data_IF_843258388020
#
_entry.id   IF_843258388020
#
_cell.length_a   1.000
_cell.length_b   1.000
_cell.length_c   1.000
_cell.angle_alpha   90.00
_cell.angle_beta   90.00
_cell.angle_gamma   90.00
#
_symmetry.space_group_name_H-M   'P 1'
#
loop_
_entity.id
_entity.type
_entity.pdbx_description
1 polymer ?
#
# COMPACT_ATOMS: atom_id res chain seq x y z
N UNK A 1 24.56 -2.41 -4.32
CA UNK A 1 23.79 -3.99 -4.65
C UNK A 1 22.66 -3.75 -5.07
N UNK A 2 22.62 -4.98 -5.89
CA UNK A 2 21.67 -5.19 -7.71
C UNK A 2 19.90 -4.31 -7.10
N UNK A 3 19.97 -3.88 -7.92
CA UNK A 3 18.23 -3.39 -7.66
C UNK A 3 17.60 -4.46 -7.84
N UNK A 4 17.44 -5.54 -7.38
CA UNK A 4 16.81 -6.69 -7.76
C UNK A 4 15.42 -7.23 -6.90
N UNK A 5 14.16 -7.04 -7.68
CA UNK A 5 12.82 -7.52 -6.79
C UNK A 5 12.97 -8.69 -5.62
N UNK A 6 12.39 -7.89 -4.87
CA UNK A 6 12.04 -8.94 -3.63
C UNK A 6 10.96 -9.60 -4.07
N UNK A 7 10.76 -10.67 -3.07
CA UNK A 7 9.18 -11.13 -3.31
C UNK A 7 7.79 -10.52 -3.17
N UNK A 8 8.02 -9.28 -2.70
CA UNK A 8 6.84 -8.86 -2.56
C UNK A 8 6.34 -7.58 -3.62
N UNK A 9 7.92 -7.07 -3.98
CA UNK A 9 7.97 -6.62 -5.43
C UNK A 9 6.76 -7.40 -6.96
N UNK A 10 7.97 -8.28 -6.59
CA UNK A 10 7.10 -9.45 -7.72
C UNK A 10 5.74 -10.00 -7.33
N UNK A 11 5.41 -9.95 -6.26
CA UNK A 11 3.98 -10.10 -5.91
C UNK A 11 2.51 -9.30 -6.57
N UNK A 12 3.11 -8.02 -5.81
CA UNK A 12 2.91 -6.54 -7.03
C UNK A 12 2.64 -6.84 -8.98
N UNK A 13 4.27 -7.12 -8.77
CA UNK A 13 4.21 -7.55 -10.37
C UNK A 13 3.17 -8.44 -10.91
N UNK A 14 2.87 -9.58 -10.18
CA UNK A 14 2.10 -10.63 -10.56
C UNK A 14 0.55 -10.46 -10.78
N UNK A 15 0.21 -8.93 -9.86
CA UNK A 15 -1.26 -8.53 -9.72
C UNK A 15 -1.16 -7.26 -11.08
N UNK A 16 -0.22 -6.86 -11.53
CA UNK A 16 -0.01 -6.10 -12.52
C UNK A 16 -0.42 -7.18 -13.66
N UNK A 17 0.29 -8.13 -13.91
CA UNK A 17 0.07 -9.24 -14.84
C UNK A 17 -1.08 -9.90 -14.95
N UNK A 18 -2.19 -9.50 -14.21
CA UNK A 18 -3.14 -9.98 -14.01
C UNK A 18 -3.55 -11.57 -12.97
N UNK A 19 -2.60 -11.55 -12.54
CA UNK A 19 -2.66 -12.76 -10.92
C UNK A 19 -3.04 -11.92 -9.57
N UNK A 20 -4.13 -11.48 -9.70
CA UNK A 20 -5.07 -11.34 -8.20
C UNK A 20 -5.02 -9.78 -8.80
N UNK A 21 -5.65 -9.15 -7.33
CA UNK A 21 -6.20 -8.20 -7.67
C UNK A 21 -5.07 -6.64 -8.13
N UNK A 22 -5.40 -5.77 -8.98
CA UNK A 22 -4.43 -5.11 -9.68
C UNK A 22 -4.46 -3.58 -8.36
N UNK A 23 -3.60 -3.09 -8.11
CA UNK A 23 -3.23 -1.90 -7.30
C UNK A 23 -2.33 -1.29 -7.42
N UNK A 24 -2.16 -0.05 -6.94
CA UNK A 24 -1.80 1.15 -7.59
C UNK A 24 -1.68 2.34 -6.32
N UNK A 25 -0.87 2.47 -5.65
CA UNK A 25 -0.62 3.72 -5.21
C UNK A 25 -0.74 5.23 -5.40
N UNK A 26 -1.41 5.90 -4.65
CA UNK A 26 -2.33 7.62 -5.29
C UNK A 26 -1.68 8.28 -3.56
N UNK A 27 -0.81 9.11 -4.04
CA UNK A 27 -0.67 10.53 -3.05
C UNK A 27 -1.62 11.70 -3.49
N UNK A 28 -2.40 11.71 -2.95
CA UNK A 28 -3.31 12.92 -3.02
C UNK A 28 -2.98 14.56 -2.66
N UNK A 29 -2.58 15.86 -3.00
CA UNK A 29 -2.65 16.95 -2.51
C UNK A 29 -3.54 18.21 -2.59
N UNK A 30 -3.62 18.78 -1.53
CA UNK A 30 -4.40 20.04 -2.08
C UNK A 30 -3.61 21.09 -1.38
N UNK A 31 -3.56 22.02 -2.40
CA UNK A 31 -2.82 23.18 -2.18
C UNK A 31 -3.75 24.43 -1.41
N UNK A 32 -3.46 25.87 -0.42
CA UNK A 32 -4.27 27.17 -0.83
C UNK A 32 -4.29 27.96 -1.68
N UNK A 33 -3.28 27.39 -3.31
CA UNK A 33 -3.30 28.55 -4.23
C UNK A 33 -2.95 27.24 -5.28
N UNK A 34 -3.09 28.23 -6.53
CA UNK A 34 -2.86 27.37 -7.41
C UNK A 34 -1.53 27.19 -8.17
N UNK A 35 -1.21 25.75 -8.56
CA UNK A 35 0.29 25.94 -8.70
C UNK A 35 0.14 25.72 -10.35
N UNK A 36 0.98 26.21 -10.82
CA UNK A 36 1.31 27.01 -12.28
C UNK A 36 1.71 25.43 -12.54
N UNK A 37 1.60 25.63 -14.58
CA UNK A 37 2.20 24.62 -15.31
C UNK A 37 3.55 24.35 -15.07
N UNK A 38 3.92 25.68 -15.17
CA UNK A 38 5.49 25.33 -15.13
C UNK A 38 6.55 24.84 -13.66
N UNK A 39 5.60 24.81 -13.30
CA UNK A 39 5.96 24.17 -11.70
C UNK A 39 5.32 22.94 -11.75
N UNK A 40 4.08 22.28 -12.25
CA UNK A 40 3.71 20.88 -12.15
C UNK A 40 5.19 20.00 -13.36
N UNK A 41 5.39 20.73 -14.53
CA UNK A 41 6.54 20.12 -15.44
C UNK A 41 7.87 19.91 -15.08
N UNK A 42 7.95 20.90 -14.03
CA UNK A 42 9.37 20.66 -13.29
C UNK A 42 9.36 19.54 -12.41
N UNK A 43 8.24 19.59 -11.84
CA UNK A 43 8.28 18.08 -10.59
C UNK A 43 7.97 17.14 -11.28
N UNK A 44 7.43 17.17 -12.30
CA UNK A 44 7.34 15.70 -13.18
C UNK A 44 8.41 15.18 -13.79
N UNK A 45 8.97 16.36 -13.75
CA UNK A 45 10.50 15.77 -14.67
C UNK A 45 11.84 15.55 -13.45
N UNK A 46 11.64 15.76 -12.13
CA UNK A 46 11.87 15.63 -11.13
C UNK A 46 11.60 14.25 -10.85
N UNK A 47 10.15 14.09 -10.56
CA UNK A 47 10.06 12.61 -10.49
C UNK A 47 10.66 11.74 -11.58
N UNK A 48 10.55 11.73 -12.68
CA UNK A 48 11.33 11.35 -13.64
C UNK A 48 12.82 10.56 -13.61
N UNK A 49 13.71 11.55 -13.02
CA UNK A 49 14.71 11.35 -12.77
C UNK A 49 15.02 11.20 -10.89
N UNK A 50 14.16 11.08 -10.32
CA UNK A 50 13.86 10.50 -8.59
C UNK A 50 13.72 9.13 -8.87
N UNK A 51 13.58 8.64 -7.66
CA UNK A 51 13.13 7.14 -6.97
C UNK A 51 11.72 6.72 -7.85
N UNK A 52 10.95 7.46 -8.41
CA UNK A 52 9.89 6.63 -9.24
C UNK A 52 10.71 6.51 -10.69
N UNK A 53 11.34 7.20 -10.86
CA UNK A 53 11.59 7.18 -12.76
C UNK A 53 12.96 6.14 -12.96
N UNK A 54 11.76 4.70 -12.90
CA UNK A 54 12.29 3.27 -13.01
C UNK A 54 11.42 2.63 -13.74
N UNK A 55 12.08 1.60 -14.02
CA UNK A 55 10.94 0.41 -14.81
C UNK A 55 11.75 -1.15 -13.91
N UNK A 56 10.81 -2.21 -14.32
CA UNK A 56 11.42 -3.60 -14.32
C UNK A 56 11.49 -4.17 -15.45
N UNK A 57 13.09 -4.71 -15.75
CA UNK A 57 13.32 -5.59 -16.81
C UNK A 57 13.63 -6.93 -16.42
N UNK A 58 13.49 -7.81 -17.11
CA UNK A 58 13.05 -9.12 -16.89
C UNK A 58 14.66 -9.98 -17.16
N UNK A 59 15.29 -10.82 -16.06
CA UNK A 59 16.43 -11.34 -16.75
C UNK A 59 16.90 -11.75 -17.68
N UNK A 60 17.81 -11.67 -18.64
CA UNK A 60 18.46 -13.08 -19.64
C UNK A 60 18.75 -14.07 -19.05
N UNK A 61 18.91 -14.51 -17.48
CA UNK A 61 19.11 -15.78 -17.12
C UNK A 61 17.45 -16.35 -17.01
N UNK A 62 17.42 -17.25 -17.25
CA UNK A 62 15.80 -17.98 -16.32
C UNK A 62 16.72 -17.96 -14.88
N UNK A 63 15.71 -17.87 -13.87
CA UNK A 63 15.98 -18.38 -12.63
C UNK A 63 16.67 -16.64 -11.88
N UNK A 64 16.55 -16.16 -12.82
CA UNK A 64 17.72 -14.97 -11.94
C UNK A 64 16.35 -14.09 -12.00
N UNK A 65 16.24 -13.39 -10.76
CA UNK A 65 15.22 -12.12 -10.69
C UNK A 65 15.44 -11.01 -10.86
N UNK A 66 13.73 -10.28 -11.67
CA UNK A 66 13.80 -9.18 -12.46
C UNK A 66 14.47 -8.16 -11.86
N UNK A 67 14.75 -7.01 -12.41
CA UNK A 67 15.52 -5.70 -11.79
C UNK A 67 14.83 -4.53 -12.17
N UNK A 68 15.32 -3.38 -11.00
CA UNK A 68 14.69 -2.01 -11.36
C UNK A 68 15.95 -1.97 -12.47
N UNK A 69 15.79 -0.95 -13.49
CA UNK A 69 16.51 0.17 -14.27
C UNK A 69 15.88 1.46 -14.73
N UNK A 70 16.55 2.51 -14.53
CA UNK A 70 16.20 4.27 -14.62
C UNK A 70 15.14 3.68 -15.97
N UNK A 71 14.14 5.15 -15.76
CA UNK A 71 14.06 5.14 -16.88
C UNK A 71 12.97 6.65 -16.56
N UNK A 72 13.20 7.81 -17.70
CA UNK A 72 12.87 9.01 -17.67
C UNK A 72 11.69 9.48 -18.20
N UNK A 73 10.94 8.10 -18.09
CA UNK A 73 9.58 7.85 -19.27
C UNK A 73 8.71 8.43 -18.36
N UNK A 74 7.86 9.72 -18.85
CA UNK A 74 6.50 10.30 -17.90
C UNK A 74 5.48 10.24 -19.18
N UNK A 75 4.69 10.42 -18.36
CA UNK A 75 2.87 11.10 -18.95
C UNK A 75 2.97 12.59 -19.26
N UNK A 76 2.73 12.86 -19.80
CA UNK A 76 2.15 14.83 -20.07
C UNK A 76 1.65 14.63 -18.52
N UNK A 77 1.59 15.65 -18.34
CA UNK A 77 0.58 16.03 -16.53
C UNK A 77 -0.60 16.54 -17.33
N UNK A 78 -1.35 15.86 -16.72
CA UNK A 78 -3.16 16.29 -16.91
C UNK A 78 -3.42 17.65 -16.48
N UNK A 79 -4.14 18.75 -16.66
CA UNK A 79 -4.98 19.48 -15.79
C UNK A 79 -6.55 19.50 -16.14
N UNK A 80 -7.32 19.91 -15.28
CA UNK A 80 -8.23 19.62 -15.32
C UNK A 80 -9.07 20.91 -14.46
N UNK A 81 -10.21 21.38 -14.80
CA UNK A 81 -11.27 21.64 -14.09
C UNK A 81 -12.00 21.09 -13.48
N UNK A 82 -12.16 21.15 -11.96
CA UNK A 82 -13.77 20.19 -11.45
C UNK A 82 -14.47 20.62 -10.73
N UNK A 83 -15.75 20.87 -10.62
CA UNK A 83 -16.26 21.01 -9.73
C UNK A 83 -16.04 20.97 -8.41
N UNK A 84 -16.30 21.82 -7.11
CA UNK A 84 -16.06 21.90 -5.65
C UNK A 84 -16.07 20.35 -5.05
N UNK A 85 -17.47 20.15 -5.53
CA UNK A 85 -17.57 18.32 -4.87
C UNK A 85 -16.96 17.07 -5.67
N UNK A 86 -16.51 17.42 -6.77
CA UNK A 86 -15.99 16.08 -7.72
C UNK A 86 -14.60 15.69 -7.49
N UNK A 87 -13.89 16.64 -6.12
CA UNK A 87 -12.31 16.02 -5.94
C UNK A 87 -11.97 14.60 -5.91
N UNK A 88 -12.73 13.59 -5.10
CA UNK A 88 -12.88 12.07 -4.95
C UNK A 88 -12.70 11.19 -6.07
N UNK A 89 -14.25 11.72 -6.78
CA UNK A 89 -14.47 11.31 -7.90
C UNK A 89 -13.48 11.36 -9.26
N UNK A 90 -12.77 12.67 -9.50
CA UNK A 90 -11.75 12.93 -10.45
C UNK A 90 -10.74 11.95 -9.49
N UNK A 91 -10.02 12.24 -8.29
CA UNK A 91 -8.69 11.11 -8.16
C UNK A 91 -9.20 9.62 -8.05
N UNK A 92 -10.44 9.21 -7.95
CA UNK A 92 -10.63 7.84 -8.21
C UNK A 92 -10.73 7.53 -10.04
N UNK A 93 -11.18 8.59 -10.95
CA UNK A 93 -10.61 8.13 -11.78
C UNK A 93 -9.08 8.41 -12.49
N UNK A 94 -8.25 9.04 -11.72
CA UNK A 94 -6.52 9.43 -12.27
C UNK A 94 -6.20 8.35 -11.50
N UNK A 95 -6.85 7.42 -10.09
CA UNK A 95 -6.62 5.81 -9.84
C UNK A 95 -6.32 4.83 -10.84
N UNK A 96 -7.51 4.56 -11.59
CA UNK A 96 -8.04 3.90 -11.75
C UNK A 96 -7.24 4.00 -13.75
N UNK A 97 -6.41 4.93 -14.14
CA UNK A 97 -5.47 5.18 -15.17
C UNK A 97 -4.28 4.30 -15.25
N UNK A 98 -3.95 3.61 -16.53
CA UNK A 98 -2.95 2.34 -16.10
C UNK A 98 -1.41 3.33 -16.43
N UNK A 99 -0.71 2.14 -15.62
CA UNK A 99 0.75 2.74 -15.41
C UNK A 99 1.72 1.12 -15.69
N UNK A 100 2.47 1.31 -16.26
CA UNK A 100 2.92 -0.22 -16.75
C UNK A 100 4.47 0.05 -16.34
N UNK A 101 5.01 -1.04 -15.10
CA UNK A 101 6.19 -0.48 -14.84
C UNK A 101 7.37 -1.81 -15.14
N UNK A 102 6.54 -2.05 -16.52
CA UNK A 102 7.22 -3.04 -17.03
C UNK A 102 8.15 -2.33 -18.48
N UNK A 103 6.92 -1.82 -19.02
CA UNK A 103 6.93 -0.81 -20.01
C UNK A 103 7.28 0.75 -20.08
N UNK A 104 6.54 1.08 -19.18
CA UNK A 104 6.81 2.42 -18.79
C UNK A 104 5.62 3.49 -19.75
N UNK A 105 5.33 4.57 -19.12
CA UNK A 105 5.76 5.11 -17.61
C UNK A 105 5.02 4.29 -16.49
N UNK A 106 6.01 4.06 -15.43
CA UNK A 106 5.61 3.50 -13.88
C UNK A 106 4.40 4.45 -13.38
N UNK A 107 4.39 5.76 -13.73
CA UNK A 107 3.51 6.71 -12.41
C UNK A 107 3.56 7.63 -13.33
N UNK A 108 2.31 8.64 -12.76
CA UNK A 108 1.39 9.59 -13.78
C UNK A 108 1.27 10.38 -12.63
N UNK A 109 1.52 11.84 -13.16
CA UNK A 109 0.79 12.91 -12.37
C UNK A 109 0.17 13.76 -12.96
N UNK A 110 -0.82 13.84 -12.26
CA UNK A 110 -2.60 14.62 -13.20
C UNK A 110 -3.06 16.20 -11.58
N UNK A 111 -3.28 17.08 -12.36
CA UNK A 111 -3.89 18.28 -11.57
C UNK A 111 -5.10 18.66 -11.85
N UNK A 112 -5.95 18.88 -10.93
CA UNK A 112 -7.38 19.53 -10.84
C UNK A 112 -7.41 20.27 -10.30
N UNK A 113 -7.82 21.93 -11.17
CA UNK A 113 -8.49 23.22 -10.25
C UNK A 113 -9.65 23.42 -10.09
N UNK A 114 -10.14 22.79 -8.68
CA UNK A 114 -11.70 22.88 -8.02
C UNK A 114 -12.21 24.36 -8.48
N UNK A 115 -13.89 24.41 -8.76
CA UNK A 115 -14.12 25.39 -8.50
C UNK A 115 -13.89 26.69 -7.40
N UNK A 116 -14.11 25.97 -6.39
CA UNK A 116 -14.07 26.13 -4.80
C UNK A 116 -12.00 27.20 -5.23
N UNK A 117 -11.04 27.24 -5.77
CA UNK A 117 -10.00 27.35 -5.87
C UNK A 117 -9.19 26.25 -4.76
N UNK A 118 -7.89 26.92 -5.48
CA UNK A 118 -6.72 25.96 -4.95
C UNK A 118 -6.60 24.81 -5.77
N UNK A 119 -5.26 24.01 -5.89
CA UNK A 119 -5.01 23.00 -6.69
C UNK A 119 -5.18 21.51 -6.00
N UNK A 120 -5.45 20.53 -6.52
CA UNK A 120 -5.49 19.23 -6.19
C UNK A 120 -4.64 17.82 -7.59
N UNK A 121 -3.34 17.80 -6.75
CA UNK A 121 -2.71 16.96 -7.71
C UNK A 121 -2.61 15.63 -7.10
N UNK A 122 -2.61 14.61 -8.09
CA UNK A 122 -2.71 13.29 -7.82
C UNK A 122 -1.81 12.81 -8.39
N UNK A 123 -0.32 12.04 -7.59
CA UNK A 123 0.43 10.86 -7.94
C UNK A 123 0.10 9.79 -8.11
N UNK A 124 0.11 9.02 -8.89
CA UNK A 124 -0.10 7.59 -8.98
C UNK A 124 0.76 6.82 -9.24
N UNK A 125 1.30 5.99 -8.84
CA UNK A 125 2.27 5.00 -9.18
C UNK A 125 2.13 3.27 -9.35
N UNK A 126 2.94 2.60 -9.76
CA UNK A 126 2.67 1.21 -9.45
C UNK A 126 2.93 0.65 -8.31
N UNK A 127 2.82 -0.40 -7.61
CA UNK A 127 2.93 -0.51 -6.37
C UNK A 127 4.19 -1.41 -6.51
N UNK A 128 4.41 -1.84 -7.46
CA UNK A 128 5.91 -2.80 -8.03
C UNK A 128 6.95 -1.73 -7.34
N UNK A 129 7.11 -0.42 -7.98
CA UNK A 129 8.03 0.46 -7.90
C UNK A 129 7.99 1.37 -6.28
N UNK A 130 6.61 1.52 -5.58
CA UNK A 130 6.88 2.16 -4.13
C UNK A 130 5.42 1.94 -3.65
N UNK A 131 6.14 1.68 -2.01
CA UNK A 131 4.95 1.21 -1.11
C UNK A 131 4.56 3.22 -1.13
N UNK A 132 3.42 3.49 -0.18
CA UNK A 132 3.36 4.39 0.46
C UNK A 132 3.92 5.12 1.31
N UNK A 133 5.09 4.68 2.13
CA UNK A 133 6.30 5.32 2.75
C UNK A 133 7.11 5.69 1.44
N UNK A 134 7.58 4.57 0.46
CA UNK A 134 8.27 4.99 -0.26
C UNK A 134 8.04 5.91 -2.19
N UNK A 135 6.24 6.59 -1.57
CA UNK A 135 6.04 7.23 -2.26
C UNK A 135 6.35 8.53 -1.75
N UNK A 136 6.21 8.78 -0.84
CA UNK A 136 6.05 10.08 0.14
C UNK A 136 7.26 10.43 0.83
N UNK A 137 8.48 9.04 0.44
CA UNK A 137 9.90 10.03 0.27
C UNK A 137 10.06 10.32 -1.13
N UNK A 138 9.74 9.86 -2.06
CA UNK A 138 9.99 9.90 -3.50
C UNK A 138 9.98 10.91 -3.91
N UNK A 139 8.28 12.24 -3.50
CA UNK A 139 7.81 12.81 -3.34
C UNK A 139 8.85 14.08 -2.66
N UNK A 140 9.30 13.44 -1.35
CA UNK A 140 9.79 14.56 -0.44
C UNK A 140 11.26 14.88 -0.76
N UNK A 141 11.81 14.02 -1.61
CA UNK A 141 13.42 14.35 -2.23
C UNK A 141 13.57 14.75 -3.94
N UNK A 142 12.51 14.86 -4.69
CA UNK A 142 11.90 15.70 -5.08
C UNK A 142 11.66 16.94 -4.85
N UNK A 143 11.12 17.12 -4.23
CA UNK A 143 11.01 19.01 -3.64
C UNK A 143 11.73 19.24 -3.10
N UNK A 144 12.80 18.68 -2.52
CA UNK A 144 13.89 18.94 -1.95
C UNK A 144 15.41 19.07 -2.51
N UNK A 145 14.97 18.50 -4.11
CA UNK A 145 16.04 18.79 -5.52
C UNK A 145 17.53 17.70 -4.70
N UNK A 146 16.69 16.48 -4.01
CA UNK A 146 17.89 15.79 -3.40
C UNK A 146 18.20 14.76 -5.15
N UNK A 147 19.46 14.68 -5.42
CA UNK A 147 19.78 13.54 -6.53
C UNK A 147 19.01 12.33 -6.79
N UNK A 148 19.05 11.95 -7.53
CA UNK A 148 18.32 10.46 -8.06
C UNK A 148 19.35 9.50 -7.49
N UNK A 149 18.72 8.63 -6.44
CA UNK A 149 19.30 7.53 -6.21
C UNK A 149 19.26 6.79 -7.00
N UNK A 150 20.42 6.56 -7.49
CA UNK A 150 21.27 5.04 -8.76
C UNK A 150 20.66 3.91 -8.25
N UNK A 151 19.85 3.16 -8.74
CA UNK A 151 19.63 2.17 -8.74
C UNK A 151 20.60 1.27 -8.43
N UNK A 152 21.92 1.53 -9.10
CA UNK A 152 22.85 0.61 -9.01
C UNK A 152 23.01 -0.49 -8.99
N UNK A 153 23.32 -1.42 -9.56
CA UNK A 153 23.69 -2.55 -10.08
C UNK A 153 24.77 -3.29 -11.03
N UNK A 154 25.20 -4.44 -10.57
CA UNK A 154 25.99 -5.42 -11.55
C UNK A 154 24.65 -5.57 -12.87
N UNK A 155 24.77 -5.34 -14.29
CA UNK A 155 23.67 -5.62 -15.14
C UNK A 155 24.48 -7.13 -15.88
N UNK A 156 23.54 -7.56 -16.75
CA UNK A 156 24.23 -8.38 -18.09
C UNK A 156 24.07 -9.75 -17.41
N UNK A 157 24.41 -10.58 -18.50
CA UNK A 157 24.03 -12.06 -18.36
C UNK A 157 25.05 -12.69 -17.03
N UNK A 158 26.27 -11.99 -16.80
CA UNK A 158 26.62 -12.50 -15.66
C UNK A 158 26.28 -12.12 -14.81
N UNK A 159 25.66 -11.24 -14.10
CA UNK A 159 24.96 -10.62 -13.01
C UNK A 159 23.88 -11.47 -12.74
N UNK A 160 22.99 -11.94 -13.98
CA UNK A 160 21.85 -12.51 -13.60
C UNK A 160 22.22 -13.78 -13.32
N UNK A 161 23.61 -14.39 -14.16
CA UNK A 161 23.69 -15.81 -13.65
C UNK A 161 24.05 -16.08 -11.81
N UNK A 162 24.56 -14.78 -11.41
CA UNK A 162 25.32 -14.83 -10.29
C UNK A 162 23.97 -14.76 -9.16
N UNK A 163 22.76 -14.03 -9.74
CA UNK A 163 21.70 -13.96 -8.95
C UNK A 163 20.92 -15.36 -8.75
N UNK A 164 20.76 -16.24 -10.42
CA UNK A 164 19.88 -17.43 -10.44
C UNK A 164 21.10 -18.46 -9.62
N UNK A 165 22.07 -18.21 -9.45
CA UNK A 165 23.04 -19.25 -8.67
C UNK A 165 22.36 -19.03 -7.21
N UNK A 166 23.25 -17.72 -6.98
CA UNK A 166 22.36 -17.24 -5.36
C UNK A 166 21.29 -17.99 -4.54
N UNK A 167 19.96 -17.46 -5.76
CA UNK A 167 18.52 -17.53 -5.76
C UNK A 167 18.42 -19.53 -5.14
N UNK A 168 18.92 -19.67 -6.42
CA UNK A 168 18.32 -21.85 -6.25
C UNK A 168 19.35 -22.36 -4.84
N UNK A 169 20.41 -21.70 -4.95
CA UNK A 169 21.04 -22.06 -3.41
C UNK A 169 20.31 -21.53 -2.52
N UNK A 170 20.10 -20.38 -2.25
CA UNK A 170 19.16 -19.82 -1.29
C UNK A 170 17.63 -21.07 -0.43
N UNK A 171 17.26 -20.90 -1.75
CA UNK A 171 15.76 -22.04 -2.09
C UNK A 171 15.99 -23.65 -1.63
N UNK A 172 17.26 -24.12 -2.19
CA UNK A 172 17.39 -25.43 -2.01
C UNK A 172 17.91 -25.28 -0.21
N UNK A 173 18.56 -24.57 0.27
CA UNK A 173 19.34 -24.69 1.54
C UNK A 173 18.22 -24.64 2.46
N UNK A 174 17.39 -23.14 2.52
CA UNK A 174 15.96 -23.16 2.89
C UNK A 174 14.82 -24.41 2.70
N UNK A 175 14.47 -25.10 2.00
CA UNK A 175 13.71 -25.96 1.61
C UNK A 175 14.30 -27.28 2.29
N UNK A 176 15.54 -27.74 2.29
CA UNK A 176 16.15 -28.72 2.54
C UNK A 176 15.80 -28.12 4.52
N UNK A 177 16.43 -27.36 4.95
CA UNK A 177 16.56 -26.97 6.36
C UNK A 177 14.49 -27.01 6.88
N UNK A 178 13.71 -26.68 5.95
CA UNK A 178 12.58 -26.90 6.11
C UNK A 178 11.77 -27.92 6.35
N UNK A 179 12.10 -29.33 5.26
CA UNK A 179 11.46 -30.55 4.86
C UNK A 179 12.08 -31.20 6.26
N UNK A 180 13.61 -31.20 6.41
CA UNK A 180 14.24 -31.42 8.00
C UNK A 180 13.20 -31.02 9.03
N UNK A 181 12.79 -30.20 9.38
CA UNK A 181 12.11 -29.57 10.38
C UNK A 181 11.28 -30.11 10.11
N UNK A 182 10.22 -30.45 9.19
CA UNK A 182 8.86 -31.02 9.36
C UNK A 182 8.79 -32.35 9.53
N UNK A 183 9.85 -32.98 9.48
CA UNK A 183 10.73 -34.35 10.13
C UNK A 183 10.49 -34.37 11.57
N UNK A 184 11.11 -33.39 12.19
CA UNK A 184 11.55 -33.57 13.64
C UNK A 184 10.64 -32.62 14.70
N UNK A 185 9.26 -31.71 13.88
CA UNK A 185 8.60 -31.20 14.46
C UNK A 185 7.15 -31.28 14.38
N UNK A 186 6.51 -31.67 15.21
CA UNK A 186 4.66 -32.12 15.11
C UNK A 186 4.42 -30.91 14.91
N UNK A 187 4.56 -29.79 15.44
CA UNK A 187 4.38 -28.21 15.53
C UNK A 187 4.07 -27.77 13.94
N UNK A 188 5.47 -27.69 13.45
CA UNK A 188 5.63 -27.57 12.10
C UNK A 188 4.69 -28.09 11.15
N UNK A 189 4.92 -29.75 11.13
CA UNK A 189 3.62 -30.18 10.18
C UNK A 189 2.63 -29.64 10.68
N UNK A 190 1.49 -29.73 11.27
CA UNK A 190 -0.02 -28.69 12.02
C UNK A 190 0.24 -27.21 11.55
N UNK A 191 1.24 -26.57 11.03
CA UNK A 191 1.58 -25.62 11.05
C UNK A 191 1.07 -25.98 8.92
N UNK A 192 1.97 -26.57 8.42
CA UNK A 192 2.07 -27.26 6.81
C UNK A 192 0.70 -27.38 6.49
N UNK A 193 -0.06 -28.26 7.21
CA UNK A 193 -1.32 -28.81 7.32
C UNK A 193 -2.17 -27.40 7.05
N UNK A 194 -2.21 -26.56 8.13
CA UNK A 194 -3.52 -25.54 7.77
C UNK A 194 -3.01 -24.42 6.69
N UNK A 195 -1.59 -24.43 6.38
CA UNK A 195 -1.63 -23.82 5.23
C UNK A 195 -2.18 -24.25 4.14
N UNK A 196 -1.71 -25.80 3.97
CA UNK A 196 -2.35 -26.43 2.87
C UNK A 196 -4.21 -26.69 2.85
N UNK A 197 -4.39 -26.34 3.81
CA UNK A 197 -6.18 -26.14 3.93
C UNK A 197 -6.60 -25.05 3.78
N UNK A 198 -5.70 -23.87 4.22
CA UNK A 198 -6.60 -22.29 4.10
C UNK A 198 -6.15 -21.71 2.17
N UNK A 199 -5.07 -22.38 1.62
CA UNK A 199 -4.70 -22.19 0.65
C UNK A 199 -5.81 -22.63 -0.56
N UNK A 200 -6.34 -23.71 -0.20
CA UNK A 200 -7.91 -24.75 -0.97
C UNK A 200 -9.22 -23.90 -1.11
N UNK A 201 -9.00 -22.44 0.62
CA UNK A 201 -10.38 -21.88 0.30
C UNK A 201 -10.72 -20.72 0.43
N UNK A 202 -9.90 -20.10 -0.85
CA UNK A 202 -10.32 -18.87 -1.04
C UNK A 202 -11.24 -19.07 -2.26
N UNK A 203 -12.31 -18.29 -1.25
CA UNK A 203 -13.74 -18.20 -2.04
C UNK A 203 -13.72 -16.54 -3.17
N UNK A 204 -13.46 -16.64 -4.42
CA UNK A 204 -13.80 -15.18 -4.56
C UNK A 204 -14.97 -14.56 -4.14
N UNK A 205 -14.41 -13.34 -3.73
CA UNK A 205 -15.52 -12.38 -2.98
C UNK A 205 -16.19 -12.13 -4.56
N UNK A 206 -17.65 -12.26 -4.64
CA UNK A 206 -18.46 -11.59 -6.05
C UNK A 206 -18.61 -10.65 -5.55
N UNK A 207 -18.15 -9.33 -5.83
CA UNK A 207 -18.26 -7.87 -5.90
C UNK A 207 -17.93 -7.31 -7.35
N UNK A 208 -18.48 -6.80 -8.11
CA UNK A 208 -18.42 -6.48 -9.56
C UNK A 208 -18.54 -4.76 -9.72
N UNK A 209 -17.92 -3.89 -8.39
CA UNK A 209 -18.13 -2.22 -8.47
C UNK A 209 -16.83 -2.04 -8.89
N UNK A 210 -17.14 -0.99 -9.57
CA UNK A 210 -15.79 0.12 -9.20
C UNK A 210 -15.22 0.72 -8.10
N UNK A 211 -14.73 0.48 -7.00
CA UNK A 211 -14.28 1.36 -5.78
C UNK A 211 -14.40 2.76 -5.82
N UNK A 212 -15.12 2.90 -4.74
CA UNK A 212 -15.48 4.24 -4.51
C UNK A 212 -14.49 4.80 -2.73
N UNK A 213 -14.08 6.04 -2.56
CA UNK A 213 -13.36 6.54 -1.67
C UNK A 213 -13.75 7.59 -0.85
N UNK A 214 -13.40 7.65 0.55
CA UNK A 214 -14.18 8.74 1.10
C UNK A 214 -12.63 8.93 1.72
N UNK A 215 -12.44 10.53 2.14
CA UNK A 215 -11.19 11.37 2.92
C UNK A 215 -11.50 12.21 3.88
N UNK A 216 -10.93 12.00 4.78
CA UNK A 216 -11.38 12.79 6.29
C UNK A 216 -10.19 13.24 7.05
N UNK A 217 -10.59 14.38 7.28
CA UNK A 217 -9.21 14.84 7.50
C UNK A 217 -10.12 15.04 9.26
N UNK A 218 -9.02 14.98 10.63
CA UNK A 218 -9.31 15.14 11.86
C UNK A 218 -8.17 15.65 12.29
N UNK A 219 -8.68 16.54 13.35
CA UNK A 219 -7.54 17.16 14.59
C UNK A 219 -6.61 16.17 15.06
N UNK A 220 -5.44 16.46 15.12
CA UNK A 220 -4.69 15.65 15.83
C UNK A 220 -4.21 15.03 17.18
N UNK A 221 -4.68 16.34 17.81
CA UNK A 221 -4.69 16.50 18.83
C UNK A 221 -5.86 15.97 19.78
N UNK A 222 -7.12 16.22 19.44
CA UNK A 222 -8.27 15.69 19.31
C UNK A 222 -7.87 14.00 19.26
N UNK A 223 -7.51 13.35 18.27
CA UNK A 223 -7.25 12.16 17.79
C UNK A 223 -6.61 11.73 18.93
N UNK A 224 -5.51 11.90 19.00
CA UNK A 224 -4.32 11.38 19.86
C UNK A 224 -5.34 11.43 21.33
N UNK A 225 -5.97 12.40 22.04
CA UNK A 225 -6.75 12.32 23.45
C UNK A 225 -7.80 11.89 23.48
N UNK A 226 -8.38 11.00 22.27
CA UNK A 226 -9.47 9.85 22.10
C UNK A 226 -8.70 8.78 22.08
N UNK A 227 -7.72 8.57 21.85
CA UNK A 227 -7.37 7.35 21.86
C UNK A 227 -6.66 7.05 23.12
N UNK A 228 -5.87 7.82 24.05
CA UNK A 228 -5.65 7.65 25.30
C UNK A 228 -6.48 7.87 26.83
N UNK A 229 -8.13 8.72 26.29
CA UNK A 229 -8.89 8.29 27.30
C UNK A 229 -9.21 7.08 27.41
N UNK A 230 -9.72 6.46 25.34
CA UNK A 230 -10.10 4.68 25.45
C UNK A 230 -8.92 4.10 25.62
N UNK A 231 -7.78 4.41 26.70
CA UNK A 231 -6.61 3.30 27.22
C UNK A 231 -6.31 2.89 26.42
N UNK A 232 -5.87 3.63 24.57
CA UNK A 232 -5.83 2.96 23.26
C UNK A 232 -3.91 3.82 22.98
N UNK A 233 -4.13 3.91 21.26
CA UNK A 233 -2.75 4.35 20.55
C UNK A 233 -3.31 5.05 19.68
N UNK A 234 -2.94 6.06 18.92
CA UNK A 234 -3.36 6.23 17.53
C UNK A 234 -3.79 4.91 16.82
N UNK A 235 -3.02 4.23 16.81
CA UNK A 235 -3.14 3.27 15.47
C UNK A 235 -4.11 2.06 16.28
N UNK A 236 -4.24 2.02 17.77
CA UNK A 236 -5.64 0.91 18.09
C UNK A 236 -7.07 1.63 18.02
N UNK A 237 -6.92 3.08 17.85
CA UNK A 237 -7.93 3.64 17.78
C UNK A 237 -8.52 3.97 16.27
N UNK A 238 -7.13 3.58 15.09
CA UNK A 238 -7.50 3.47 13.90
C UNK A 238 -8.09 2.25 13.51
N UNK A 239 -7.61 1.51 14.19
CA UNK A 239 -8.11 0.06 13.56
C UNK A 239 -9.66 -0.21 14.53
N UNK A 240 -9.83 -0.01 15.48
CA UNK A 240 -11.39 0.06 16.09
C UNK A 240 -11.65 0.57 14.95
N UNK A 241 -11.80 1.90 15.11
CA UNK A 241 -13.21 2.75 14.19
C UNK A 241 -12.82 2.49 12.38
N UNK A 242 -12.24 1.57 12.16
CA UNK A 242 -12.29 1.32 10.65
C UNK A 242 -13.06 0.10 10.81
N UNK A 243 -12.71 -0.75 11.30
CA UNK A 243 -13.75 -2.33 12.28
C UNK A 243 -14.96 -1.99 12.17
N UNK A 244 -15.55 -0.89 12.94
CA UNK A 244 -16.70 -0.61 12.85
C UNK A 244 -17.54 0.07 11.75
N UNK A 245 -16.59 0.81 11.10
CA UNK A 245 -16.73 1.29 9.71
C UNK A 245 -17.10 0.17 8.93
N UNK A 246 -16.25 -0.98 8.74
CA UNK A 246 -16.14 -2.00 7.54
C UNK A 246 -17.40 -3.18 8.18
N UNK A 247 -17.81 -3.18 9.48
CA UNK A 247 -18.59 -4.18 9.96
C UNK A 247 -20.26 -3.88 9.83
N UNK A 248 -20.83 -4.95 8.83
CA UNK A 248 -22.04 -4.88 8.71
C UNK A 248 -23.20 -5.20 9.99
N UNK A 249 -24.35 -4.42 9.78
CA UNK A 249 -25.36 -4.70 10.35
C UNK A 249 -25.47 -6.13 10.97
N UNK A 250 -25.83 -6.04 12.21
CA UNK A 250 -25.55 -7.44 12.55
C UNK A 250 -24.40 -8.53 12.62
N UNK A 251 -23.36 -8.25 12.04
CA UNK A 251 -22.19 -9.04 11.79
C UNK A 251 -21.91 -9.17 13.25
N UNK A 252 -21.55 -10.60 13.68
CA UNK A 252 -21.03 -10.62 15.39
C UNK A 252 -20.01 -11.74 15.14
N UNK A 253 -19.55 -12.00 14.14
CA UNK A 253 -18.47 -12.73 13.73
C UNK A 253 -17.13 -11.93 14.42
N UNK A 254 -15.83 -12.12 14.61
CA UNK A 254 -14.70 -11.55 14.21
C UNK A 254 -14.22 -11.16 13.01
N UNK A 255 -14.00 -9.68 12.34
CA UNK A 255 -12.97 -9.18 11.08
C UNK A 255 -11.63 -9.08 11.55
N UNK A 256 -11.21 -10.21 10.64
CA UNK A 256 -10.47 -10.28 10.48
C UNK A 256 -9.52 -9.02 9.29
N UNK A 257 -8.11 -8.48 10.66
CA UNK A 257 -7.47 -7.10 9.74
C UNK A 257 -5.98 -7.46 9.16
N UNK A 258 -5.85 -6.99 8.25
CA UNK A 258 -4.77 -6.94 7.61
C UNK A 258 -4.21 -5.94 7.69
N UNK A 259 -2.66 -5.72 8.83
CA UNK A 259 -2.10 -4.67 8.51
C UNK A 259 -0.71 -4.60 8.26
N UNK A 260 0.01 -4.17 7.45
CA UNK A 260 1.16 -4.34 7.04
C UNK A 260 1.96 -3.05 7.66
N UNK A 261 2.92 -4.13 8.08
CA UNK A 261 4.19 -3.62 8.85
C UNK A 261 5.03 -3.17 8.22
N UNK A 262 5.71 -2.06 8.43
CA UNK A 262 7.14 -1.53 7.41
C UNK A 262 8.68 -2.21 8.40
N UNK A 263 9.35 -3.21 7.71
CA UNK A 263 10.58 -3.92 7.89
C UNK A 263 11.72 -2.96 7.70
N UNK A 264 11.38 -1.75 7.02
CA UNK A 264 12.79 -0.77 7.52
C UNK A 264 13.36 -0.37 8.22
N UNK A 265 14.05 -1.30 9.09
CA UNK A 265 14.76 -0.66 10.40
C UNK A 265 15.55 0.41 9.83
N UNK A 266 16.64 0.84 11.31
CA UNK A 266 17.14 2.45 10.90
C UNK A 266 18.34 2.03 9.79
N UNK A 267 18.97 0.91 9.66
CA UNK A 267 20.07 0.42 8.71
C UNK A 267 19.59 -0.28 7.87
N UNK A 268 18.59 -0.18 7.43
CA UNK A 268 18.17 -0.90 5.66
C UNK A 268 17.31 0.35 4.89
N UNK A 269 17.54 0.97 5.20
CA UNK A 269 17.37 2.59 3.61
C UNK A 269 17.89 1.96 2.14
N UNK A 270 17.41 2.20 2.00
CA UNK A 270 17.88 2.37 0.56
C UNK A 270 17.68 1.79 -1.04
N UNK A 271 17.26 0.46 -0.73
CA UNK A 271 17.07 -0.39 -1.81
C UNK A 271 16.18 -1.27 -2.54
N UNK A 272 14.50 -1.35 -1.51
CA UNK A 272 13.69 -2.18 -1.56
C UNK A 272 12.32 -0.99 -1.74
N UNK A 273 11.97 -1.23 -3.15
CA UNK A 273 10.83 -0.81 -3.22
C UNK A 273 9.67 -0.96 -2.33
N UNK A 274 9.62 -2.42 -1.68
CA UNK A 274 8.38 -2.55 -0.78
C UNK A 274 9.38 -3.13 0.44
N UNK A 275 8.83 -2.85 1.58
CA UNK A 275 9.62 -3.48 2.85
C UNK A 275 8.47 -3.86 3.79
N UNK A 276 7.50 -4.80 3.67
CA UNK A 276 6.47 -4.71 4.64
C UNK A 276 5.89 -5.79 4.89
N UNK A 277 5.57 -6.43 5.82
CA UNK A 277 5.16 -7.82 6.02
C UNK A 277 3.89 -7.64 6.74
N UNK A 278 3.14 -8.45 6.50
CA UNK A 278 1.44 -8.94 6.77
C UNK A 278 1.34 -9.44 8.02
N UNK A 279 0.65 -8.86 9.32
CA UNK A 279 0.29 -9.03 9.84
C UNK A 279 -1.34 -8.91 10.46
N UNK A 280 -1.85 -10.14 11.46
CA UNK A 280 -3.24 -9.82 10.54
C UNK A 280 -3.86 -9.96 12.46
N UNK A 281 -5.05 -9.10 12.48
CA UNK A 281 -5.58 -9.59 13.71
C UNK A 281 -7.22 -9.34 13.92
N UNK A 282 -7.49 -10.33 14.84
CA UNK A 282 -8.90 -10.18 14.66
C UNK A 282 -9.71 -9.72 15.68
N UNK A 283 -10.77 -8.75 15.28
CA UNK A 283 -11.29 -8.06 16.52
C UNK A 283 -12.68 -8.13 16.26
N UNK A 284 -13.49 -8.32 17.51
CA UNK A 284 -14.61 -8.69 17.76
C UNK A 284 -15.46 -7.39 17.50
N UNK A 285 -16.94 -7.35 17.71
CA UNK A 285 -17.82 -6.22 17.98
C UNK A 285 -17.71 -5.47 19.32
N UNK A 286 -17.51 -6.02 20.11
CA UNK A 286 -17.72 -5.86 21.59
C UNK A 286 -15.95 -5.19 21.90
N UNK A 287 -14.91 -5.60 20.94
CA UNK A 287 -14.09 -5.17 21.58
C UNK A 287 -13.78 -3.95 21.64
N UNK A 288 -13.05 -3.07 22.90
CA UNK A 288 -12.74 -1.79 23.21
C UNK A 288 -11.61 -1.58 22.45
N UNK A 289 -11.29 -0.38 22.32
CA UNK A 289 -9.69 0.09 22.02
C UNK A 289 -8.82 -0.07 22.97
N UNK A 290 -8.87 -0.33 23.94
CA UNK A 290 -7.66 -1.14 24.87
C UNK A 290 -7.50 -2.54 24.59
N UNK A 291 -8.89 -3.60 24.04
CA UNK A 291 -8.39 -4.57 23.59
C UNK A 291 -7.97 -4.84 22.27
N UNK A 292 -8.37 -4.05 21.47
CA UNK A 292 -7.93 -3.63 19.90
C UNK A 292 -6.06 -3.36 20.09
N UNK A 293 -6.06 -2.69 21.12
CA UNK A 293 -4.52 -2.42 21.81
C UNK A 293 -3.54 -3.85 21.54
N UNK A 294 -4.17 -4.39 23.08
CA UNK A 294 -3.51 -5.62 23.59
C UNK A 294 -3.34 -6.61 22.08
N UNK A 295 -4.98 -6.74 21.29
CA UNK A 295 -4.40 -7.06 20.84
C UNK A 295 -3.49 -7.14 19.28
N UNK A 296 -3.31 -5.74 18.74
CA UNK A 296 -2.40 -5.62 18.12
C UNK A 296 -0.92 -5.82 18.73
N UNK A 297 -0.78 -5.63 19.62
CA UNK A 297 0.47 -5.61 20.25
C UNK A 297 1.02 -7.02 20.31
N UNK A 298 -0.06 -8.29 20.77
CA UNK A 298 0.75 -9.43 20.71
C UNK A 298 0.33 -10.18 18.66
N UNK A 299 0.07 -9.40 18.01
CA UNK A 299 -0.04 -10.02 16.40
C UNK A 299 1.33 -9.14 16.30
N UNK A 300 1.63 -7.79 16.96
CA UNK A 300 3.06 -7.37 15.99
C UNK A 300 4.15 -8.48 16.64
N UNK A 301 4.12 -8.58 18.26
CA UNK A 301 5.33 -9.34 18.79
C UNK A 301 5.68 -11.01 18.34
N UNK A 302 4.35 -11.46 17.84
CA UNK A 302 4.22 -12.81 17.12
C UNK A 302 5.58 -12.60 15.91
N UNK A 303 6.20 -13.72 15.96
CA UNK A 303 7.49 -13.49 14.51
C UNK A 303 6.82 -13.58 13.20
N UNK A 304 7.43 -12.80 12.76
CA UNK A 304 6.39 -12.32 11.45
C UNK A 304 6.82 -13.69 10.79
N UNK A 305 5.37 -14.34 10.06
CA UNK A 305 5.22 -15.50 8.91
C UNK A 305 5.77 -15.03 7.99
N UNK A 306 6.91 -15.17 7.93
CA UNK A 306 7.80 -14.92 6.52
C UNK A 306 7.43 -15.70 5.44
N UNK A 307 7.14 -17.35 6.22
CA UNK A 307 6.64 -18.65 5.18
C UNK A 307 6.53 -19.81 6.14
N UNK A 308 5.17 -20.49 5.31
CA UNK A 308 4.61 -21.56 6.33
C UNK A 308 5.93 -22.58 6.57
N UNK A 309 5.68 -23.05 7.96
CA UNK A 309 6.61 -23.67 7.80
C UNK A 309 8.14 -24.11 7.79
N UNK A 310 8.32 -22.81 7.87
CA UNK A 310 10.06 -22.53 6.92
C UNK A 310 10.28 -22.33 5.99
N UNK A 311 9.41 -22.85 5.01
CA UNK A 311 10.33 -22.71 3.41
C UNK A 311 10.56 -21.20 2.84
N UNK A 312 11.35 -21.20 2.70
CA UNK A 312 12.00 -20.19 1.86
C UNK A 312 11.04 -19.19 0.88
N UNK A 313 10.55 -17.82 1.51
CA UNK A 313 9.70 -17.02 0.49
C UNK A 313 9.94 -16.85 -1.08
N UNK A 314 11.62 -16.83 -1.13
CA UNK A 314 11.97 -16.75 -2.15
C UNK A 314 11.62 -17.96 -3.19
N UNK A 315 11.07 -19.12 -2.81
CA UNK A 315 10.64 -20.21 -3.70
C UNK A 315 9.55 -19.54 -4.91
N UNK A 316 8.75 -19.00 -4.16
CA UNK A 316 7.53 -18.13 -5.15
C UNK A 316 8.35 -17.33 -6.27
N UNK A 317 9.90 -17.18 -6.13
CA UNK A 317 10.54 -16.35 -7.26
C UNK A 317 10.70 -17.03 -8.45
N UNK A 318 11.04 -18.61 -8.02
CA UNK A 318 11.83 -19.49 -8.99
C UNK A 318 10.42 -20.74 -9.68
N UNK A 319 8.98 -20.31 -9.28
CA UNK A 319 7.53 -20.83 -9.98
C UNK A 319 6.87 -19.91 -10.92
N UNK A 320 6.61 -20.45 -12.23
CA UNK A 320 5.35 -19.20 -13.26
C UNK A 320 4.72 -18.45 -12.18
N UNK A 321 4.06 -17.37 -12.63
CA UNK A 321 3.46 -16.43 -11.59
C UNK A 321 1.97 -17.33 -11.65
N UNK A 322 1.25 -18.39 -12.48
CA UNK A 322 0.33 -18.87 -12.18
C UNK A 322 0.27 -19.92 -11.29
N UNK A 323 1.12 -20.36 -10.76
CA UNK A 323 1.87 -21.45 -9.94
C UNK A 323 1.94 -20.66 -8.23
N UNK A 324 2.79 -19.53 -8.57
CA UNK A 324 2.95 -19.00 -7.52
C UNK A 324 1.34 -18.52 -7.14
N UNK A 325 0.86 -17.50 -7.63
CA UNK A 325 -0.83 -17.04 -7.23
C UNK A 325 -1.63 -18.59 -6.75
N UNK A 326 -1.37 -19.58 -7.23
CA UNK A 326 -2.46 -20.97 -7.16
C UNK A 326 -1.62 -21.18 -5.59
N UNK A 327 -0.38 -21.29 -4.98
CA UNK A 327 0.09 -21.41 -4.07
C UNK A 327 -0.23 -20.58 -2.76
N UNK A 328 -0.08 -18.95 -3.03
CA UNK A 328 -0.68 -17.66 -1.96
C UNK A 328 -1.75 -17.30 -2.22
N UNK A 329 -2.83 -17.49 -3.32
CA UNK A 329 -3.73 -16.83 -2.98
C UNK A 329 -3.36 -15.84 -3.92
N UNK A 330 -4.20 -14.48 -2.95
CA UNK A 330 -4.19 -13.56 -2.95
C UNK A 330 -3.75 -12.71 -1.06
N UNK A 331 -2.66 -13.11 -1.26
CA UNK A 331 -2.14 -12.70 0.29
C UNK A 331 -2.03 -11.46 0.79
N UNK A 332 -2.72 -10.87 2.19
CA UNK A 332 -3.37 -9.79 2.43
C UNK A 332 -4.95 -9.26 2.26
N UNK A 333 -5.30 -10.30 1.42
CA UNK A 333 -6.53 -9.95 1.23
C UNK A 333 -7.46 -11.21 2.99
N UNK A 334 -7.85 -9.68 3.26
CA UNK A 334 -8.97 -10.37 4.78
C UNK A 334 -10.17 -9.22 4.69
N UNK A 335 -10.85 -9.45 5.60
CA UNK A 335 -12.01 -8.51 5.47
C UNK A 335 -11.61 -7.23 5.53
N UNK A 336 -10.84 -6.74 6.08
CA UNK A 336 -10.13 -5.39 6.11
C UNK A 336 -8.74 -5.57 5.88
N UNK A 337 -8.49 -3.88 5.11
CA UNK A 337 -6.92 -3.87 5.21
C UNK A 337 -6.35 -2.47 5.94
N UNK A 338 -6.26 -2.22 7.07
CA UNK A 338 -5.39 -0.88 7.57
C UNK A 338 -4.09 -0.77 7.69
N UNK A 339 -3.87 0.30 6.71
CA UNK A 339 -1.95 0.84 6.42
C UNK A 339 -2.28 1.83 7.22
N UNK A 340 -1.37 1.69 8.36
CA UNK A 340 -1.01 3.19 9.17
C UNK A 340 0.61 3.32 8.39
N UNK A 341 0.31 4.87 7.58
CA UNK A 341 1.33 5.29 6.98
C UNK A 341 2.25 6.05 8.04
N UNK A 342 2.02 6.60 9.13
CA UNK A 342 2.61 7.31 10.15
C UNK A 342 2.85 9.03 9.72
N UNK A 343 3.76 9.93 10.23
CA UNK A 343 3.56 11.43 9.80
C UNK A 343 4.29 11.20 8.45
N UNK A 344 3.91 12.04 7.46
CA UNK A 344 4.58 12.21 6.41
C UNK A 344 5.36 13.61 6.67
N UNK A 345 6.40 13.32 5.45
CA UNK A 345 7.74 14.24 5.39
C UNK A 345 7.22 15.73 5.33
N UNK A 346 7.90 16.62 6.27
CA UNK A 346 7.84 17.92 6.18
C UNK A 346 7.82 19.02 5.10
N UNK A 347 9.03 18.22 4.07
CA UNK A 347 9.01 18.67 2.61
C UNK A 347 7.61 18.59 1.52
N UNK A 348 6.54 18.31 2.56
CA UNK A 348 5.54 17.88 1.43
C UNK A 348 4.61 19.24 1.95
N UNK A 349 4.85 20.19 2.87
CA UNK A 349 3.66 21.29 3.58
C UNK A 349 3.89 22.32 2.12
N UNK A 350 4.24 22.34 1.55
CA UNK A 350 4.72 23.14 0.54
C UNK A 350 4.53 22.59 -1.25
N UNK A 351 3.60 22.99 -2.40
CA UNK A 351 4.37 22.92 -3.59
C UNK A 351 3.82 24.00 -4.58
N UNK A 352 4.95 23.98 -5.07
CA UNK A 352 5.22 25.50 -5.81
C UNK A 352 5.15 26.80 -4.65
N UNK A 353 5.77 27.07 -4.00
CA UNK A 353 5.34 28.26 -3.08
C UNK A 353 4.16 28.07 -2.37
N UNK A 354 2.88 27.11 -2.96
CA UNK A 354 1.59 27.24 -1.96
C UNK A 354 1.73 26.46 -0.92
N UNK A 355 1.02 26.54 0.19
CA UNK A 355 0.96 25.52 1.17
C UNK A 355 -0.22 24.09 0.80
N UNK A 356 0.07 23.34 1.45
CA UNK A 356 -0.49 22.32 1.25
C UNK A 356 -1.70 22.35 2.77
N UNK A 357 -2.99 22.11 2.37
CA UNK A 357 -3.78 21.87 3.08
C UNK A 357 -4.49 20.88 3.67
N UNK A 358 -4.02 19.49 2.88
CA UNK A 358 -4.26 18.16 3.10
C UNK A 358 -3.60 17.18 2.13
N UNK A 359 -3.13 16.49 2.79
CA UNK A 359 -2.64 15.20 1.89
C UNK A 359 -3.04 13.55 2.22
N UNK A 360 -3.55 13.21 1.79
CA UNK A 360 -4.04 11.72 1.54
C UNK A 360 -2.88 10.99 0.72
N UNK A 361 -2.44 9.59 1.30
CA UNK A 361 -1.89 8.70 0.56
C UNK A 361 -2.82 7.03 1.04
N UNK A 362 -3.11 6.58 -0.45
CA UNK A 362 -3.88 5.62 -0.20
C UNK A 362 -3.34 4.61 -1.02
N UNK A 363 -3.85 3.36 -1.37
CA UNK A 363 -3.73 2.49 -2.49
C UNK A 363 -5.23 2.35 -3.43
N UNK A 364 -5.11 2.03 -4.47
CA UNK A 364 -6.34 2.19 -5.08
C UNK A 364 -6.12 1.03 -6.46
N UNK A 365 -7.43 0.28 -6.25
CA UNK A 365 -7.83 -1.15 -7.01
C UNK A 365 -8.57 -0.61 -8.62
N UNK A 366 -7.75 -0.38 -9.72
CA UNK A 366 -7.81 -0.19 -10.97
C UNK A 366 -9.10 -1.26 -11.67
N UNK A 367 -10.17 -0.44 -11.98
CA UNK A 367 -11.19 -1.27 -12.44
C UNK A 367 -12.38 -2.25 -12.00
N UNK A 368 -13.07 -3.22 -12.29
CA UNK A 368 -13.79 -3.97 -11.57
C UNK A 368 -12.99 -4.74 -10.62
N UNK A 369 -13.18 -5.33 -9.34
CA UNK A 369 -12.51 -5.58 -8.61
C UNK A 369 -13.46 -6.66 -7.76
N UNK A 370 -12.84 -8.47 -8.10
CA UNK A 370 -13.56 -9.22 -7.64
C UNK A 370 -12.18 -8.87 -6.04
N UNK A 371 -12.71 -8.91 -4.87
CA UNK A 371 -11.69 -8.84 -3.24
C UNK A 371 -12.99 -9.68 -2.17
N UNK A 372 -11.82 -10.24 -1.56
CA UNK A 372 -12.43 -10.43 -0.34
C UNK A 372 -12.44 -9.19 0.33
N UNK A 373 -11.39 -8.50 0.49
CA UNK A 373 -11.39 -7.27 1.36
C UNK A 373 -12.54 -6.38 1.35
N UNK A 374 -13.67 -5.62 1.90
CA UNK A 374 -14.55 -5.11 1.70
C UNK A 374 -14.23 -3.66 2.15
N UNK A 375 -13.26 -3.28 2.45
CA UNK A 375 -12.40 -2.20 2.86
C UNK A 375 -11.14 -2.13 2.78
N UNK A 376 -10.05 -1.30 2.59
CA UNK A 376 -9.26 -0.89 2.42
C UNK A 376 -9.00 0.93 3.09
N UNK A 377 -8.28 0.95 4.38
CA UNK A 377 -8.04 2.39 5.10
C UNK A 377 -6.85 2.48 4.86
N UNK A 378 -6.28 3.74 5.16
CA UNK A 378 -5.04 4.44 5.13
C UNK A 378 -4.98 5.78 6.41
N UNK A 379 -4.21 5.56 7.27
CA UNK A 379 -4.08 6.50 7.47
C UNK A 379 -2.72 7.34 8.04
N UNK A 380 -2.88 8.88 7.68
CA UNK A 380 -0.86 9.71 7.61
C UNK A 380 -1.97 10.71 8.51
N UNK A 381 -0.22 11.37 8.94
CA UNK A 381 -0.38 12.27 9.67
C UNK A 381 0.56 13.42 9.02
N UNK A 382 -0.26 14.81 9.04
CA UNK A 382 0.20 15.50 8.28
C UNK A 382 0.38 16.79 8.97
N UNK A 383 0.83 17.61 9.22
CA UNK A 383 0.87 18.38 10.16
C UNK A 383 -0.22 18.92 11.74
N UNK A 384 -1.11 19.67 11.50
CA UNK A 384 -2.46 19.43 12.90
C UNK A 384 -3.26 18.07 12.68
N UNK A 385 -3.13 17.30 11.75
CA UNK A 385 -3.87 17.05 11.21
C UNK A 385 -3.95 15.28 11.45
N UNK A 386 -4.43 14.34 11.17
CA UNK A 386 -4.60 13.02 10.50
C UNK A 386 -5.49 12.61 9.78
N UNK A 387 -5.44 11.94 8.67
CA UNK A 387 -5.72 11.68 6.91
C UNK A 387 -6.31 10.58 6.89
N UNK A 388 -7.78 10.45 7.03
CA UNK A 388 -8.08 8.56 6.94
C UNK A 388 -8.85 8.60 5.32
N UNK A 389 -8.02 8.05 4.85
CA UNK A 389 -8.50 7.49 3.08
C UNK A 389 -9.19 6.34 3.43
N UNK A 390 -10.50 5.64 3.11
CA UNK A 390 -10.85 4.87 2.83
C UNK A 390 -11.46 4.48 1.64
N UNK A 391 -11.53 3.36 1.35
CA UNK A 391 -11.71 2.74 -0.27
C UNK A 391 -12.18 1.61 0.06
N UNK A 392 -13.73 1.72 -0.66
CA UNK A 392 -14.81 0.73 -0.18
C UNK A 392 -14.86 -0.32 -1.32
N UNK A 393 -14.34 -1.58 -0.91
CA UNK A 393 -14.52 -2.60 -2.24
C UNK A 393 -16.07 -3.26 -2.25
N UNK A 394 -16.49 -3.11 -1.56
CA UNK A 394 -18.17 -3.74 -1.99
C UNK A 394 -19.36 -2.87 -1.55
N UNK A 395 -19.04 -1.76 -1.36
CA UNK A 395 -19.75 -0.40 -1.58
C UNK A 395 -19.52 0.24 -2.63
N UNK A 396 -20.93 0.77 -3.80
CA UNK A 396 -20.19 1.54 -4.63
C UNK A 396 -20.83 2.85 -4.29
N UNK A 397 -21.60 3.18 -3.26
CA UNK A 397 -21.98 4.48 -2.73
C UNK A 397 -21.01 5.63 -2.08
N UNK A 398 -19.99 6.06 -2.22
CA UNK A 398 -19.40 7.25 -1.99
C UNK A 398 -20.21 7.86 -0.51
N UNK A 399 -21.44 8.15 -0.71
CA UNK A 399 -21.92 9.25 0.24
C UNK A 399 -22.24 8.56 1.59
N UNK A 400 -23.00 7.38 1.55
CA UNK A 400 -22.90 6.34 2.53
C UNK A 400 -21.67 5.86 3.16
N UNK A 401 -20.50 5.57 2.16
CA UNK A 401 -19.27 5.82 3.06
C UNK A 401 -18.58 6.62 3.91
N UNK A 402 -19.06 7.70 3.60
CA UNK A 402 -18.80 9.15 3.86
C UNK A 402 -19.61 9.25 5.36
N UNK A 403 -20.68 9.02 5.16
CA UNK A 403 -21.88 9.54 6.33
C UNK A 403 -21.13 8.09 7.45
N UNK A 404 -21.07 7.21 7.01
CA UNK A 404 -20.99 6.00 7.49
C UNK A 404 -19.67 6.68 8.83
N UNK A 405 -18.40 7.03 8.25
CA UNK A 405 -17.09 6.91 8.37
C UNK A 405 -17.06 8.26 9.65
N UNK A 406 -17.94 9.15 9.36
CA UNK A 406 -18.35 10.29 10.05
C UNK A 406 -19.13 10.19 11.44
N UNK A 407 -20.35 9.38 11.09
CA UNK A 407 -21.29 8.38 12.02
C UNK A 407 -20.10 7.60 13.34
N UNK A 408 -18.75 7.02 12.74
CA UNK A 408 -18.21 6.15 13.66
C UNK A 408 -17.39 7.38 14.51
N UNK A 409 -16.68 8.09 13.75
CA UNK A 409 -15.62 8.73 14.67
C UNK A 409 -16.33 9.75 15.21
N UNK A 410 -17.61 10.48 14.96
CA UNK A 410 -18.49 11.12 15.77
C UNK A 410 -18.49 10.19 17.28
N UNK A 411 -18.97 8.88 17.25
CA UNK A 411 -19.12 8.11 18.52
C UNK A 411 -17.73 7.82 19.12
N UNK A 412 -16.73 8.51 18.70
CA UNK A 412 -15.29 8.82 19.64
C UNK A 412 -15.04 9.75 19.90
N UNK A 413 -16.18 10.59 19.72
CA UNK A 413 -15.51 12.07 19.79
C UNK A 413 -14.84 13.00 19.34
N UNK A 414 -14.67 12.39 17.74
CA UNK A 414 -13.97 13.12 16.80
C UNK A 414 -14.80 13.81 15.95
N UNK A 415 -14.55 15.39 14.85
CA UNK A 415 -15.07 15.96 14.30
C UNK A 415 -14.61 15.37 13.08
N UNK A 416 -15.24 14.88 11.92
CA UNK A 416 -14.02 15.05 10.55
C UNK A 416 -14.77 15.91 9.40
N UNK A 417 -13.82 16.16 8.95
CA UNK A 417 -13.93 17.26 7.43
C UNK A 417 -13.60 16.35 6.25
N UNK A 418 -14.62 16.08 5.72
CA UNK A 418 -14.20 15.68 3.99
C UNK A 418 -14.01 16.47 2.97
N UNK A 419 -13.45 15.56 2.11
CA UNK A 419 -12.50 16.36 1.04
C UNK A 419 -13.82 16.46 -0.27
#
# INVERSE_FOLDING_TARGET
MSARLSVVDEMFLRTHRGWGTPIVMQGLWRTDGEVNASTLDALSADFARGPLGKRVVRPRIPGARPRFEPSIDAFPVEDAEIEAGAVLAWADEQGSLSVDPERGPAWRLACARPAGGGTVLSLVCSHVIADARGLAAAIAAALQGLPPSDPGGAEGAVADMWDATRLARRVTEGTARAVAGLVVSGARRAEFRRFLHVSGKASPGTLCHSPVSAVLDVDAERWDAAAEQAGGTPNSLFLAVVAEVARRDGETRPLTISVPMDLRGAATSSGTANSVAMVEVDLHPQDTVADVRAASRAAFSAPAMTSPAGFPEEMLQLVPDRMAHALTGNPGERDVLCSNIGPLPEALVSIGGHRATGIATRAVHPGVVTSRTRLSAYLSRFGGSYTLALESLDSPDRAELRERATTVLARHGLDARGW
#
